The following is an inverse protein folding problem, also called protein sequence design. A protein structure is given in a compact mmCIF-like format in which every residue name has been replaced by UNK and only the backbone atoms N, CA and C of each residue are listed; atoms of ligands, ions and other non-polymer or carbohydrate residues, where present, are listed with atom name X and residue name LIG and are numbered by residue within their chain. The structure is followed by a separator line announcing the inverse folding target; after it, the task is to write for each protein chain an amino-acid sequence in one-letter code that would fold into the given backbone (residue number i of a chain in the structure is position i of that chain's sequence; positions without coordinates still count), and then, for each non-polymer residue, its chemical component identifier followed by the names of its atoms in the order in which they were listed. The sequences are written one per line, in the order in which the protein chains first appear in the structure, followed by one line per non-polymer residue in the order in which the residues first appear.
data_IF_725903751309
#
_entry.id   IF_725903751309
#
_cell.length_a   1.000
_cell.length_b   1.000
_cell.length_c   1.000
_cell.angle_alpha   90.00
_cell.angle_beta   90.00
_cell.angle_gamma   90.00
#
_symmetry.space_group_name_H-M   'P 1'
#
loop_
_entity.id
_entity.type
_entity.pdbx_description
1 polymer ?
#
# COMPACT_ATOMS: atom_id res chain seq x y z
N UNK A 1 -18.11 16.49 -18.38
CA UNK A 1 -19.17 15.40 -19.24
C UNK A 1 -18.18 14.40 -20.18
N UNK A 2 -18.27 13.26 -21.38
CA UNK A 2 -17.91 12.67 -21.66
C UNK A 2 -17.55 13.38 -23.30
N UNK A 3 -16.24 13.35 -23.96
CA UNK A 3 -15.78 13.55 -24.86
C UNK A 3 -15.61 12.25 -25.59
N UNK A 4 -15.81 12.36 -27.48
CA UNK A 4 -16.60 11.09 -28.04
C UNK A 4 -14.95 11.33 -28.89
N UNK A 5 -14.58 10.29 -29.40
CA UNK A 5 -13.38 10.53 -30.36
C UNK A 5 -12.48 11.03 -30.09
N UNK A 6 -11.56 10.65 -28.95
CA UNK A 6 -10.76 11.40 -28.03
C UNK A 6 -9.48 10.16 -28.54
N UNK A 7 -8.42 11.52 -29.33
CA UNK A 7 -6.73 10.99 -29.00
C UNK A 7 -5.74 11.29 -27.81
N UNK A 8 -5.26 10.61 -27.14
CA UNK A 8 -4.01 10.88 -25.96
C UNK A 8 -2.70 10.59 -26.67
N UNK A 9 -1.81 11.97 -26.77
CA UNK A 9 -0.91 12.02 -27.41
C UNK A 9 0.30 11.69 -26.05
N UNK A 10 0.94 10.19 -25.88
CA UNK A 10 1.85 10.42 -24.46
C UNK A 10 3.46 10.34 -25.36
N UNK A 11 4.36 11.89 -24.48
CA UNK A 11 5.44 11.54 -25.05
C UNK A 11 6.52 10.56 -24.35
N UNK A 12 7.73 10.77 -24.70
CA UNK A 12 8.91 10.11 -24.64
C UNK A 12 9.38 9.58 -23.12
N UNK A 13 8.73 10.35 -22.45
CA UNK A 13 8.65 10.33 -20.79
C UNK A 13 7.21 10.02 -20.05
N UNK A 14 6.70 9.29 -20.83
CA UNK A 14 4.95 8.82 -20.27
C UNK A 14 4.63 9.68 -19.79
N UNK A 15 4.23 10.61 -20.45
CA UNK A 15 3.38 11.67 -19.79
C UNK A 15 2.60 12.24 -20.82
N UNK A 16 1.40 12.94 -20.78
CA UNK A 16 0.35 13.58 -21.20
C UNK A 16 0.75 14.52 -22.73
N UNK A 17 0.87 14.48 -23.70
CA UNK A 17 1.99 15.41 -24.00
C UNK A 17 0.45 16.05 -24.86
N UNK A 18 -0.85 15.77 -25.14
CA UNK A 18 -2.27 16.56 -25.53
C UNK A 18 -3.16 15.67 -25.86
N UNK A 19 -4.07 16.69 -25.52
CA UNK A 19 -5.24 15.65 -25.87
C UNK A 19 -6.41 15.66 -26.56
N UNK A 20 -6.58 15.33 -28.13
CA UNK A 20 -7.37 15.79 -29.04
C UNK A 20 -8.85 15.36 -29.42
N UNK A 21 -9.86 16.07 -29.09
CA UNK A 21 -11.61 15.34 -29.36
C UNK A 21 -12.10 15.46 -30.93
N UNK A 22 -12.84 14.04 -31.54
CA UNK A 22 -13.19 14.23 -32.89
C UNK A 22 -12.35 14.07 -33.58
N UNK A 23 -11.15 13.00 -32.80
CA UNK A 23 -9.90 12.91 -33.56
C UNK A 23 -10.29 11.64 -34.64
N UNK A 24 -10.17 11.59 -36.12
CA UNK A 24 -10.05 10.42 -36.73
C UNK A 24 -8.68 9.38 -36.74
N UNK A 25 -9.10 8.32 -36.42
CA UNK A 25 -8.02 7.10 -35.99
C UNK A 25 -6.84 6.84 -37.34
N UNK A 26 -5.92 6.90 -36.68
CA UNK A 26 -4.41 7.10 -37.60
C UNK A 26 -4.04 5.41 -37.54
N UNK A 27 -3.22 4.92 -38.07
CA UNK A 27 -2.52 3.66 -37.96
C UNK A 27 -1.64 3.56 -36.96
N UNK A 28 -1.60 3.01 -36.63
CA UNK A 28 -0.68 2.63 -35.53
C UNK A 28 -1.69 2.72 -34.05
N UNK A 29 -2.55 3.45 -34.27
CA UNK A 29 -3.39 3.74 -32.59
C UNK A 29 -3.61 2.83 -31.94
N UNK A 30 -3.74 2.56 -30.67
CA UNK A 30 -3.74 1.62 -29.87
C UNK A 30 -5.24 2.26 -29.78
N UNK A 31 -6.47 1.20 -29.53
CA UNK A 31 -7.69 1.59 -29.29
C UNK A 31 -8.31 0.83 -28.62
N UNK A 32 -9.32 2.02 -27.70
CA UNK A 32 -10.08 1.41 -26.65
C UNK A 32 -11.67 2.22 -26.87
N UNK A 33 -12.42 1.43 -26.17
CA UNK A 33 -13.78 1.58 -26.27
C UNK A 33 -13.81 3.21 -25.19
N UNK A 34 -13.19 2.72 -24.21
CA UNK A 34 -13.58 3.65 -23.22
C UNK A 34 -12.22 3.93 -22.27
N UNK A 35 -12.20 5.14 -22.19
CA UNK A 35 -10.77 5.22 -21.09
C UNK A 35 -10.89 6.44 -19.91
N UNK A 36 -10.72 5.99 -19.23
CA UNK A 36 -10.94 6.65 -17.68
C UNK A 36 -9.24 6.93 -17.35
N UNK A 37 -9.43 8.02 -16.57
CA UNK A 37 -7.64 7.94 -15.55
C UNK A 37 -7.90 7.16 -14.53
N UNK A 38 -6.86 7.00 -14.64
CA UNK A 38 -6.57 5.58 -13.04
C UNK A 38 -6.58 6.27 -12.02
N UNK A 39 -7.35 5.77 -10.76
CA UNK A 39 -7.39 6.44 -9.45
C UNK A 39 -6.01 6.03 -8.83
N UNK A 40 -6.16 7.44 -8.05
CA UNK A 40 -5.05 7.00 -6.70
C UNK A 40 -5.90 6.22 -5.27
N UNK A 41 -5.25 5.52 -4.90
CA UNK A 41 -5.55 5.12 -3.43
C UNK A 41 -5.27 5.57 -2.66
N UNK A 42 -5.98 6.10 -2.10
CA UNK A 42 -5.14 7.17 -0.89
C UNK A 42 -5.04 6.83 0.84
N UNK A 43 -5.39 5.52 1.08
CA UNK A 43 -4.85 4.79 1.91
C UNK A 43 -5.05 3.33 2.12
N UNK A 44 -3.66 2.79 2.31
CA UNK A 44 -3.19 1.63 2.50
C UNK A 44 -2.37 0.84 3.30
N UNK A 45 -2.63 0.01 4.07
CA UNK A 45 -1.56 -1.46 4.98
C UNK A 45 -1.20 -2.44 3.95
N UNK A 46 -0.12 -2.28 3.30
CA UNK A 46 0.10 -3.46 2.82
C UNK A 46 0.09 -5.16 3.33
N UNK A 47 0.41 -4.74 4.19
CA UNK A 47 1.19 -6.28 5.13
C UNK A 47 -0.05 -6.89 5.65
N UNK A 48 -1.48 -6.21 5.74
CA UNK A 48 -2.48 -6.63 5.56
C UNK A 48 -3.35 -7.69 5.28
N UNK A 49 -2.51 -7.27 3.81
CA UNK A 49 -3.15 -8.17 2.54
C UNK A 49 -2.98 -9.67 2.73
N UNK A 50 -1.93 -10.06 3.61
CA UNK A 50 -1.53 -11.26 3.98
C UNK A 50 -2.59 -12.22 4.34
N UNK A 51 -3.67 -11.39 5.21
CA UNK A 51 -4.52 -12.35 6.08
C UNK A 51 -6.07 -12.19 5.07
N UNK A 52 -6.05 -11.62 3.85
CA UNK A 52 -7.24 -12.10 3.63
C UNK A 52 -7.76 -13.30 2.96
N UNK A 53 -8.84 -13.25 3.67
CA UNK A 53 -9.87 -15.01 3.69
C UNK A 53 -9.45 -15.26 4.72
N UNK A 54 -9.03 -14.92 6.04
CA UNK A 54 -8.46 -15.55 7.20
C UNK A 54 -9.17 -14.44 8.09
N UNK A 55 -9.71 -13.38 7.90
CA UNK A 55 -9.96 -12.38 8.93
C UNK A 55 -11.51 -12.05 8.70
N UNK A 56 -12.26 -12.73 7.63
CA UNK A 56 -13.69 -12.13 7.24
C UNK A 56 -14.17 -13.58 7.13
N UNK A 57 -13.21 -14.76 8.31
CA UNK A 57 -14.28 -15.84 8.41
C UNK A 57 -15.12 -15.76 9.78
N UNK A 58 -16.24 -16.25 9.44
CA UNK A 58 -16.80 -16.43 11.07
C UNK A 58 -16.70 -17.21 11.68
N UNK A 59 -15.84 -16.99 13.33
CA UNK A 59 -15.95 -17.60 13.83
C UNK A 59 -16.74 -17.82 15.10
N UNK A 60 -16.89 -18.86 16.07
CA UNK A 60 -17.51 -19.31 16.59
C UNK A 60 -18.68 -18.32 17.93
N UNK A 61 -17.71 -16.82 18.02
CA UNK A 61 -18.09 -15.63 18.27
C UNK A 61 -18.51 -14.67 17.58
N UNK A 62 -19.20 -13.64 18.07
CA UNK A 62 -19.45 -12.37 17.09
C UNK A 62 -18.50 -12.07 16.77
N UNK A 63 -18.35 -11.61 15.42
CA UNK A 63 -16.81 -10.99 15.02
C UNK A 63 -16.78 -9.79 15.44
N UNK A 64 -15.82 -8.78 15.87
CA UNK A 64 -15.36 -7.90 16.26
C UNK A 64 -14.01 -7.13 15.83
N UNK A 65 -14.12 -5.60 15.47
CA UNK A 65 -13.12 -5.13 15.51
C UNK A 65 -11.76 -5.64 16.12
N UNK A 66 -11.58 -5.94 17.93
CA UNK A 66 -10.41 -7.07 18.48
C UNK A 66 -10.35 -8.11 17.67
N UNK A 67 -11.45 -8.96 17.62
CA UNK A 67 -10.75 -10.17 16.72
C UNK A 67 -9.99 -10.30 15.30
N UNK A 68 -10.44 -9.41 14.65
CA UNK A 68 -9.39 -8.33 13.24
C UNK A 68 -8.61 -8.71 13.79
N UNK A 69 -8.72 -7.36 14.91
CA UNK A 69 -7.19 -6.53 15.11
C UNK A 69 -6.22 -8.01 16.05
N UNK A 70 -6.68 -9.11 16.25
CA UNK A 70 -5.82 -10.06 17.17
C UNK A 70 -4.90 -10.51 15.73
N UNK A 71 -5.55 -11.08 14.71
CA UNK A 71 -5.15 -11.67 13.75
C UNK A 71 -4.14 -10.72 12.64
N UNK A 72 -4.65 -9.78 12.58
CA UNK A 72 -3.75 -8.48 12.35
C UNK A 72 -1.82 -8.74 13.48
N UNK A 73 -2.48 -8.18 14.39
CA UNK A 73 -0.90 -8.34 14.68
C UNK A 73 -0.61 -9.66 14.61
N UNK A 74 -0.81 -11.35 14.73
CA UNK A 74 0.01 -12.53 14.20
C UNK A 74 0.66 -12.75 13.01
N UNK A 75 0.09 -11.70 12.04
CA UNK A 75 0.72 -11.80 10.83
C UNK A 75 1.51 -10.79 10.73
N UNK A 76 1.42 -9.40 11.96
CA UNK A 76 2.80 -8.79 11.95
C UNK A 76 3.91 -8.97 12.66
N UNK A 77 3.39 -9.87 13.35
CA UNK A 77 4.25 -10.33 14.47
C UNK A 77 5.63 -11.16 13.46
N UNK A 78 4.80 -12.05 13.15
CA UNK A 78 5.02 -13.20 12.03
C UNK A 78 6.37 -13.02 10.87
N UNK A 79 5.90 -11.90 10.12
CA UNK A 79 6.57 -11.61 8.63
C UNK A 79 7.89 -11.22 8.97
N UNK A 80 8.76 -12.08 8.20
CA UNK A 80 10.31 -11.55 7.99
C UNK A 80 9.74 -10.12 6.46
N UNK A 81 10.86 -9.39 6.68
CA UNK A 81 11.09 -8.21 5.04
C UNK A 81 10.83 -8.89 3.89
N UNK A 82 11.32 -9.77 3.38
CA UNK A 82 11.02 -10.68 2.23
C UNK A 82 9.52 -10.92 2.12
N UNK A 83 8.40 -11.50 3.17
CA UNK A 83 7.51 -11.31 2.77
C UNK A 83 6.20 -10.27 2.79
N UNK A 84 7.04 -9.29 3.88
CA UNK A 84 6.34 -7.86 3.51
C UNK A 84 6.29 -7.46 1.69
N UNK A 85 7.48 -7.65 1.63
CA UNK A 85 7.50 -7.04 0.09
C UNK A 85 6.82 -8.17 -0.85
N UNK A 86 7.01 -9.52 -0.84
CA UNK A 86 5.74 -10.52 -1.35
C UNK A 86 4.41 -9.63 -1.30
N UNK A 87 3.68 -9.31 -0.08
CA UNK A 87 2.95 -9.38 -0.20
C UNK A 87 2.23 -7.48 -0.66
N UNK A 88 3.17 -7.13 -0.25
CA UNK A 88 2.83 -5.87 -0.81
C UNK A 88 3.04 -5.51 -2.31
N UNK A 89 3.73 -6.99 -2.92
CA UNK A 89 4.01 -6.59 -4.46
C UNK A 89 2.73 -7.32 -5.08
N UNK A 90 1.87 -8.13 -4.53
CA UNK A 90 1.11 -9.16 -4.70
C UNK A 90 -0.36 -8.02 -4.19
N UNK A 91 -0.32 -7.06 -3.60
CA UNK A 91 -1.31 -6.11 -3.66
C UNK A 91 -1.44 -4.86 -4.58
N UNK A 92 -0.21 -4.22 -4.80
CA UNK A 92 -0.01 -3.76 -5.58
C UNK A 92 -0.60 -3.94 -7.06
N UNK A 93 -0.08 -5.19 -7.68
CA UNK A 93 -0.50 -5.57 -9.25
C UNK A 93 -2.07 -5.95 -8.64
N UNK A 94 -2.51 -6.48 -7.15
CA UNK A 94 -4.08 -6.26 -7.80
C UNK A 94 -4.52 -4.96 -7.94
N UNK A 95 -3.94 -3.91 -7.31
CA UNK A 95 -4.31 -2.36 -7.20
C UNK A 95 -4.05 -2.25 -8.90
N UNK A 96 -3.28 -2.28 -9.19
CA UNK A 96 -3.23 -1.64 -10.79
C UNK A 96 -4.30 -2.44 -11.80
N UNK A 97 -4.29 -3.78 -11.58
CA UNK A 97 -5.64 -4.56 -12.28
C UNK A 97 -6.83 -3.98 -11.81
N UNK A 98 -6.88 -3.79 -11.03
CA UNK A 98 -8.31 -2.60 -10.47
C UNK A 98 -8.30 -1.10 -11.18
N UNK A 99 -7.15 -0.76 -11.92
CA UNK A 99 -7.30 0.34 -12.55
C UNK A 99 -6.63 1.81 -11.28
N UNK A 100 -6.19 1.44 -10.06
CA UNK A 100 -5.46 2.51 -9.55
C UNK A 100 -3.71 2.42 -9.82
N UNK A 101 -3.46 3.57 -9.82
CA UNK A 101 -2.12 3.89 -10.33
C UNK A 101 -1.01 4.14 -9.24
N UNK A 102 -1.26 4.60 -8.19
CA UNK A 102 -0.70 5.63 -7.12
C UNK A 102 -1.51 4.69 -5.83
N UNK A 103 -0.71 4.63 -4.89
CA UNK A 103 -0.78 4.30 -3.32
C UNK A 103 -0.36 5.14 -2.40
N UNK A 104 -1.17 5.54 -1.66
CA UNK A 104 -0.79 6.24 0.11
C UNK A 104 -0.14 4.98 0.57
N UNK A 105 0.67 4.27 0.83
CA UNK A 105 0.58 3.50 2.00
C UNK A 105 1.52 4.27 3.21
N UNK A 106 -0.09 3.94 4.24
CA UNK A 106 -0.01 4.20 5.46
C UNK A 106 1.23 2.99 6.67
N UNK A 107 2.29 2.89 6.64
CA UNK A 107 3.31 2.11 6.75
C UNK A 107 3.74 2.43 8.37
N UNK A 108 2.76 1.17 8.89
CA UNK A 108 3.42 1.65 10.52
C UNK A 108 4.15 0.08 11.18
N UNK A 109 4.48 -0.26 10.56
CA UNK A 109 5.69 -1.61 10.75
C UNK A 109 7.22 -1.46 10.48
N UNK A 110 7.60 -1.39 11.71
CA UNK A 110 9.17 -0.50 11.64
C UNK A 110 9.90 -1.27 11.95
N UNK A 111 9.99 -2.61 12.97
CA UNK A 111 11.06 -3.14 13.42
C UNK A 111 10.78 -4.53 13.45
N UNK A 112 12.12 -5.10 13.90
CA UNK A 112 11.87 -7.03 13.61
C UNK A 112 10.84 -7.86 14.71
N UNK A 113 10.99 -8.63 14.60
CA UNK A 113 9.45 -9.69 15.13
C UNK A 113 9.43 -9.19 16.59
N UNK A 114 10.77 -8.99 17.11
CA UNK A 114 10.83 -9.43 18.81
C UNK A 114 10.61 -7.55 19.37
N UNK A 115 10.67 -6.81 18.50
CA UNK A 115 10.84 -5.20 18.42
C UNK A 115 11.75 -4.65 18.22
N UNK A 116 13.00 -5.51 18.14
CA UNK A 116 14.08 -4.65 17.78
C UNK A 116 14.48 -4.32 16.74
N UNK A 117 15.17 -2.62 16.45
CA UNK A 117 15.44 -2.14 15.80
C UNK A 117 16.52 -3.44 14.20
N UNK A 118 15.94 -2.96 13.03
CA UNK A 118 16.88 -3.19 12.38
C UNK A 118 18.20 -2.81 12.47
N UNK A 119 19.33 -3.22 11.51
CA UNK A 119 20.04 -2.49 11.78
C UNK A 119 20.59 -1.05 10.17
N UNK A 120 19.47 -1.58 9.23
CA UNK A 120 18.80 -0.54 8.09
C UNK A 120 17.63 0.30 9.11
N UNK A 121 17.32 1.29 9.97
CA UNK A 121 16.08 1.24 10.41
C UNK A 121 14.75 1.10 9.36
N UNK A 122 15.18 1.87 7.97
CA UNK A 122 14.34 1.70 7.08
C UNK A 122 13.75 0.60 6.20
N UNK A 123 14.47 -0.25 6.83
CA UNK A 123 14.24 -1.72 6.27
C UNK A 123 13.06 -2.34 5.77
N UNK A 124 12.06 -2.33 6.58
CA UNK A 124 10.47 -2.81 6.07
C UNK A 124 10.16 -1.26 5.41
N UNK A 125 10.26 0.11 5.46
CA UNK A 125 9.94 1.11 4.20
C UNK A 125 10.52 0.98 2.94
N UNK A 126 11.66 0.86 2.89
CA UNK A 126 12.52 -0.19 1.61
C UNK A 126 11.95 -0.78 1.16
N UNK A 127 11.67 -2.08 1.56
CA UNK A 127 10.84 -3.17 1.18
C UNK A 127 9.40 -3.30 0.31
N UNK A 128 8.54 -2.13 1.13
CA UNK A 128 7.51 -1.58 0.42
C UNK A 128 8.09 -0.68 -0.72
N UNK A 129 9.02 0.46 -0.85
CA UNK A 129 9.44 0.76 -2.05
C UNK A 129 9.76 0.18 -2.84
N UNK A 130 10.42 -0.89 -2.57
CA UNK A 130 10.92 -1.66 -3.74
C UNK A 130 9.68 -2.97 -4.20
N UNK A 131 8.85 -3.07 -3.70
CA UNK A 131 7.34 -3.81 -3.89
C UNK A 131 6.47 -2.86 -5.17
N UNK A 132 6.41 -1.61 -4.70
CA UNK A 132 5.95 -0.73 -6.00
C UNK A 132 6.90 -0.31 -7.18
N UNK A 133 8.45 -0.34 -6.65
CA UNK A 133 9.44 -0.17 -7.77
C UNK A 133 8.88 -1.23 -8.87
N UNK A 134 9.24 -2.73 -8.16
CA UNK A 134 9.24 -3.97 -9.06
C UNK A 134 7.36 -4.08 -9.86
N UNK A 135 6.62 -3.52 -9.05
CA UNK A 135 5.20 -3.76 -9.97
C UNK A 135 4.68 -2.29 -10.79
N UNK A 136 5.33 -1.31 -10.38
CA UNK A 136 5.30 -0.10 -11.17
C UNK A 136 4.36 1.16 -10.57
N UNK A 137 3.55 0.70 -9.66
CA UNK A 137 2.92 1.11 -8.85
C UNK A 137 3.16 2.93 -8.55
N UNK A 138 2.78 3.63 -8.45
CA UNK A 138 3.42 5.25 -7.85
C UNK A 138 2.97 4.81 -6.57
N UNK A 139 3.49 5.37 -5.93
CA UNK A 139 4.19 5.23 -3.99
C UNK A 139 4.65 6.26 -3.72
N UNK A 140 3.12 7.03 -2.30
CA UNK A 140 3.50 7.48 -1.76
C UNK A 140 3.62 6.91 -0.01
N UNK A 141 4.75 6.82 0.34
CA UNK A 141 5.01 6.05 1.60
C UNK A 141 4.83 7.48 2.85
N UNK A 142 3.94 7.09 3.95
CA UNK A 142 3.48 7.79 4.88
C UNK A 142 3.96 6.52 5.96
N UNK A 143 5.06 6.73 6.53
CA UNK A 143 5.97 6.60 7.85
C UNK A 143 5.29 6.75 9.03
N UNK A 144 4.45 6.07 9.85
CA UNK A 144 3.45 6.48 10.92
C UNK A 144 4.66 6.76 12.10
N UNK A 145 4.42 7.12 13.37
CA UNK A 145 5.05 7.38 14.38
C UNK A 145 3.67 7.29 15.57
N UNK A 146 3.94 5.72 15.43
CA UNK A 146 3.27 5.04 17.03
C UNK A 146 3.77 5.18 18.41
N UNK A 147 3.27 5.91 18.78
CA UNK A 147 3.93 5.88 20.25
C UNK A 147 3.19 5.35 21.76
N UNK A 148 1.85 5.39 21.55
CA UNK A 148 0.90 4.84 22.63
C UNK A 148 0.00 3.86 21.88
N UNK A 149 -0.87 3.01 22.91
CA UNK A 149 -1.63 2.08 22.85
C UNK A 149 -2.65 2.90 21.78
N UNK A 150 -3.42 3.51 22.72
CA UNK A 150 -4.43 3.89 22.51
C UNK A 150 -4.98 5.43 22.92
N UNK A 151 -6.05 6.70 23.13
CA UNK A 151 -6.10 7.40 23.63
C UNK A 151 -5.73 7.87 24.85
N UNK A 152 -5.07 8.69 25.36
CA UNK A 152 -4.91 9.35 26.84
C UNK A 152 -2.98 8.60 27.03
N UNK A 153 -2.58 8.07 25.98
CA UNK A 153 -1.04 8.09 26.67
C UNK A 153 -0.55 6.16 27.28
N UNK A 154 -1.84 5.62 26.84
CA UNK A 154 -1.30 3.77 27.39
C UNK A 154 -0.63 3.62 26.64
N UNK A 155 0.52 2.78 27.52
CA UNK A 155 1.32 1.91 27.41
C UNK A 155 1.18 0.87 25.87
N UNK A 156 2.23 1.19 25.02
CA UNK A 156 1.75 -0.53 23.79
C UNK A 156 1.79 -1.75 24.26
N UNK A 157 0.98 -2.58 24.18
CA UNK A 157 1.17 -4.27 24.27
C UNK A 157 2.03 -4.58 23.40
N UNK A 158 2.35 -5.86 23.86
CA UNK A 158 3.58 -6.66 23.18
C UNK A 158 2.91 -6.65 21.61
N UNK A 159 1.60 -7.13 20.98
CA UNK A 159 1.58 -6.97 19.47
C UNK A 159 1.76 -5.65 19.08
N UNK A 160 1.97 -4.76 19.70
CA UNK A 160 2.25 -3.65 19.17
C UNK A 160 3.61 -3.43 18.76
N UNK A 161 4.92 -4.22 19.71
CA UNK A 161 6.38 -4.08 19.57
C UNK A 161 6.92 -3.68 18.40
N UNK A 162 6.62 -4.14 17.21
CA UNK A 162 6.74 -4.30 15.77
C UNK A 162 6.42 -2.88 15.74
N UNK A 163 5.34 -1.48 15.43
CA UNK A 163 5.14 -0.54 15.59
C UNK A 163 5.60 0.69 16.35
N UNK A 164 6.04 0.64 17.42
CA UNK A 164 6.39 1.94 18.51
C UNK A 164 7.74 2.49 17.80
N UNK A 165 7.54 3.55 18.13
CA UNK A 165 8.76 4.42 17.64
C UNK A 165 9.09 5.38 18.74
N UNK A 166 9.86 6.44 19.51
CA UNK A 166 10.92 7.43 20.06
C UNK A 166 11.02 7.97 19.57
N UNK A 167 10.41 9.19 19.51
CA UNK A 167 10.38 10.87 18.90
C UNK A 167 11.75 10.72 18.14
N UNK A 168 13.36 10.45 19.21
CA UNK A 168 14.62 10.88 19.14
C UNK A 168 14.72 9.64 17.99
N UNK A 169 14.67 8.44 17.31
CA UNK A 169 14.87 7.26 16.38
C UNK A 169 13.82 8.04 14.84
N UNK A 170 12.74 8.45 15.33
CA UNK A 170 11.79 8.34 14.02
C UNK A 170 12.28 9.57 13.05
N UNK A 171 12.81 10.16 13.23
CA UNK A 171 13.20 11.43 12.68
C UNK A 171 14.54 11.73 11.98
N UNK A 172 15.33 10.72 11.99
CA UNK A 172 16.84 10.14 12.32
C UNK A 172 17.07 9.66 10.93
#
# INVERSE_FOLDING_TARGET
GWARDVRIFIDGSGRVASVETGATPLPGDERHSILLPAMPNLHSHAFQRAMAGLAEVRGSSADSFWSWRETMYRFALAMTPGQVEAVAAQLYVEMLEAGFCRVGEFHYLHHDRDGSTYANVAELAERIASAAHGTGIGLTLLPVFYAHSTFGGAEPNPGQRRFVNHSNRFGA
#
